data_IF_753372432651
#
_entry.id   IF_753372432651
#
_cell.length_a   1.000
_cell.length_b   1.000
_cell.length_c   1.000
_cell.angle_alpha   90.00
_cell.angle_beta   90.00
_cell.angle_gamma   90.00
#
_symmetry.space_group_name_H-M   'P 1'
#
loop_
_entity.id
_entity.type
_entity.pdbx_description
1 polymer ?
#
# COMPACT_ATOMS: atom_id res chain seq x y z
N UNK A 1 -23.52 -8.73 22.62
CA UNK A 1 -23.13 -10.27 21.97
C UNK A 1 -22.52 -9.72 20.24
N UNK A 2 -22.69 -8.10 20.31
CA UNK A 2 -22.46 -7.28 18.99
C UNK A 2 -20.75 -7.44 18.76
N UNK A 3 -20.55 -7.29 19.83
CA UNK A 3 -18.58 -6.91 19.86
C UNK A 3 -18.23 -7.87 18.74
N UNK A 4 -18.35 -9.01 18.68
CA UNK A 4 -17.36 -10.19 18.26
C UNK A 4 -17.98 -10.55 16.87
N UNK A 5 -18.80 -10.69 16.88
CA UNK A 5 -19.63 -10.42 15.02
C UNK A 5 -18.74 -9.27 14.38
N UNK A 6 -18.81 -8.24 14.60
CA UNK A 6 -18.48 -6.86 14.08
C UNK A 6 -16.59 -6.43 13.62
N UNK A 7 -16.08 -7.84 14.62
CA UNK A 7 -14.62 -8.07 15.16
C UNK A 7 -14.31 -9.47 13.68
N UNK A 8 -14.94 -10.14 13.80
CA UNK A 8 -15.04 -11.26 12.68
C UNK A 8 -15.10 -10.39 10.65
N UNK A 9 -15.81 -9.97 10.47
CA UNK A 9 -16.43 -8.78 10.04
C UNK A 9 -15.25 -8.23 9.24
N UNK A 10 -14.66 -7.62 10.49
CA UNK A 10 -13.84 -6.15 10.00
C UNK A 10 -12.05 -7.05 9.35
N UNK A 11 -12.05 -8.03 10.29
CA UNK A 11 -10.69 -9.07 10.06
C UNK A 11 -11.31 -9.67 8.53
N UNK A 12 -12.32 -10.20 8.28
CA UNK A 12 -12.91 -10.49 6.98
C UNK A 12 -12.45 -9.80 5.78
N UNK A 13 -12.99 -8.56 5.78
CA UNK A 13 -12.46 -7.55 4.86
C UNK A 13 -11.34 -7.09 4.97
N UNK A 14 -10.19 -6.49 5.88
CA UNK A 14 -8.64 -6.31 6.51
C UNK A 14 -7.78 -7.47 5.58
N UNK A 15 -7.98 -8.86 5.51
CA UNK A 15 -7.46 -10.08 4.54
C UNK A 15 -8.46 -9.89 3.20
N UNK A 16 -9.27 -9.54 3.04
CA UNK A 16 -10.12 -9.46 1.47
C UNK A 16 -8.81 -8.49 1.06
N UNK A 17 -9.19 -7.39 1.36
CA UNK A 17 -8.09 -6.05 1.09
C UNK A 17 -6.60 -6.58 0.73
N UNK A 18 -6.03 -6.95 2.08
CA UNK A 18 -4.77 -7.63 1.98
C UNK A 18 -4.26 -8.80 1.31
N UNK A 19 -5.34 -9.32 0.81
CA UNK A 19 -4.82 -10.59 -0.55
C UNK A 19 -5.48 -9.37 -1.93
N UNK A 20 -6.23 -8.70 -1.95
CA UNK A 20 -6.23 -8.03 -3.32
C UNK A 20 -5.21 -7.05 -3.97
N UNK A 21 -4.58 -6.51 -2.73
CA UNK A 21 -3.77 -6.03 -2.88
C UNK A 21 -1.70 -6.62 -2.95
N UNK A 22 -1.92 -7.95 -2.48
CA UNK A 22 -0.89 -8.56 -2.26
C UNK A 22 -0.86 -9.42 -4.09
N UNK A 23 -2.05 -9.88 -4.25
CA UNK A 23 -2.25 -10.50 -5.47
C UNK A 23 -1.85 -9.56 -6.28
N UNK A 24 -2.02 -8.26 -6.53
CA UNK A 24 -2.44 -7.65 -7.72
C UNK A 24 -0.96 -6.52 -7.99
N UNK A 25 -0.17 -6.31 -6.37
CA UNK A 25 0.73 -6.52 -6.83
C UNK A 25 2.31 -7.02 -7.38
N UNK A 26 2.08 -8.69 -6.72
CA UNK A 26 3.13 -9.63 -7.39
C UNK A 26 2.23 -9.85 -8.68
N UNK A 27 1.31 -9.42 -9.11
CA UNK A 27 1.17 -9.80 -10.70
C UNK A 27 1.79 -8.79 -11.42
N UNK A 28 1.63 -7.61 -10.86
CA UNK A 28 2.50 -6.37 -11.64
C UNK A 28 3.68 -6.59 -11.41
N UNK A 29 4.63 -6.65 -10.18
CA UNK A 29 5.72 -7.23 -10.06
C UNK A 29 6.22 -8.27 -11.23
N UNK A 30 5.91 -9.41 -11.36
CA UNK A 30 5.52 -11.01 -12.20
C UNK A 30 5.67 -9.90 -13.69
N UNK A 31 4.50 -9.08 -14.16
CA UNK A 31 4.35 -8.44 -15.40
C UNK A 31 5.83 -7.62 -15.98
N UNK A 32 6.10 -6.87 -14.68
CA UNK A 32 7.16 -5.71 -15.10
C UNK A 32 8.99 -6.67 -15.39
N UNK A 33 8.94 -8.11 -14.61
CA UNK A 33 9.56 -8.91 -14.78
C UNK A 33 9.96 -9.50 -15.79
N UNK A 34 8.46 -9.58 -16.82
CA UNK A 34 8.90 -10.21 -18.31
C UNK A 34 8.66 -9.30 -19.57
N UNK A 35 8.48 -7.63 -18.79
CA UNK A 35 9.04 -6.64 -19.98
C UNK A 35 10.31 -6.66 -20.85
N UNK A 36 10.75 -6.48 -21.76
CA UNK A 36 12.38 -6.02 -22.81
C UNK A 36 12.89 -5.44 -21.36
N UNK A 37 14.28 -5.61 -21.50
CA UNK A 37 15.08 -4.93 -20.79
C UNK A 37 15.52 -3.47 -20.89
N UNK A 38 14.93 -3.02 -22.79
CA UNK A 38 14.90 -1.77 -22.60
C UNK A 38 13.91 -1.18 -22.25
N UNK A 39 12.90 -1.50 -21.52
CA UNK A 39 11.39 -1.24 -21.13
C UNK A 39 11.71 -0.94 -19.57
N UNK A 40 12.31 -1.88 -19.39
CA UNK A 40 12.76 -2.41 -17.60
C UNK A 40 13.37 -1.33 -17.37
N UNK A 41 14.85 -1.17 -18.43
CA UNK A 41 15.35 0.09 -17.70
C UNK A 41 15.18 1.43 -17.53
N UNK A 42 13.79 1.78 -18.17
CA UNK A 42 13.24 2.90 -17.83
C UNK A 42 12.68 3.54 -16.33
N UNK A 43 12.83 4.82 -16.28
CA UNK A 43 12.52 5.25 -14.45
C UNK A 43 10.94 4.91 -13.96
N UNK A 44 10.14 4.43 -14.90
CA UNK A 44 8.30 4.15 -14.17
C UNK A 44 8.73 3.04 -14.30
N UNK A 45 8.83 1.98 -15.08
CA UNK A 45 8.75 0.57 -14.73
C UNK A 45 9.51 0.44 -13.38
N UNK A 46 10.56 0.63 -13.07
CA UNK A 46 11.53 1.00 -11.52
C UNK A 46 10.66 1.78 -10.42
N UNK A 47 10.02 2.78 -10.90
CA UNK A 47 9.20 3.11 -9.69
C UNK A 47 7.94 2.49 -9.07
N UNK A 48 7.25 2.02 -10.29
CA UNK A 48 6.28 0.73 -10.35
C UNK A 48 6.85 -0.33 -9.20
N UNK A 49 7.76 -0.76 -9.81
CA UNK A 49 7.99 -2.25 -8.73
C UNK A 49 8.09 -1.62 -7.15
N UNK A 50 9.03 -0.38 -7.31
CA UNK A 50 9.31 -0.20 -5.53
C UNK A 50 7.91 0.57 -5.10
N UNK A 51 6.97 0.80 -6.15
CA UNK A 51 5.77 1.08 -5.34
C UNK A 51 5.16 -0.19 -4.70
N UNK A 52 5.24 -1.06 -5.73
CA UNK A 52 4.48 -2.74 -5.44
C UNK A 52 4.77 -3.37 -4.49
N UNK A 53 6.63 -3.09 -4.25
CA UNK A 53 7.25 -3.84 -3.26
C UNK A 53 6.80 -3.01 -1.58
N UNK A 54 6.58 -1.29 -2.07
CA UNK A 54 5.97 -0.52 -0.65
C UNK A 54 5.14 -1.33 -0.52
N UNK A 55 3.26 -1.17 -1.54
CA UNK A 55 2.30 -1.73 -0.93
C UNK A 55 2.63 -3.08 -0.48
N UNK A 56 3.57 -3.79 -0.85
CA UNK A 56 2.78 -5.44 -0.10
C UNK A 56 3.47 -5.50 1.55
N UNK A 57 5.23 -4.58 1.31
CA UNK A 57 5.47 -4.90 2.98
C UNK A 57 4.24 -3.79 4.08
N UNK A 58 3.83 -2.62 3.12
CA UNK A 58 3.02 -2.33 4.41
C UNK A 58 1.36 -2.59 4.59
N UNK A 59 1.15 -3.12 3.58
CA UNK A 59 -0.04 -4.07 3.69
C UNK A 59 0.12 -5.01 4.59
N UNK A 60 1.25 -6.00 4.88
CA UNK A 60 1.50 -6.72 5.34
C UNK A 60 1.81 -6.65 6.95
N UNK A 61 2.45 -5.59 6.93
CA UNK A 61 2.84 -4.75 8.15
C UNK A 61 1.28 -4.25 9.07
N UNK A 62 0.41 -4.03 8.30
CA UNK A 62 -0.76 -3.63 8.62
C UNK A 62 -1.58 -4.53 9.35
N UNK A 63 -2.14 -5.68 8.19
CA UNK A 63 -2.53 -7.43 8.81
C UNK A 63 -1.72 -7.80 10.09
N UNK A 64 -0.61 -7.54 10.20
CA UNK A 64 -0.33 -8.78 11.25
C UNK A 64 -0.52 -7.46 12.45
N UNK A 65 -0.32 -6.95 12.37
CA UNK A 65 -0.65 -5.35 13.34
C UNK A 65 -2.84 -6.28 13.91
N UNK A 66 -3.30 -5.82 13.13
CA UNK A 66 -4.31 -6.15 13.45
C UNK A 66 -4.49 -7.86 13.88
N UNK A 67 -3.95 -8.28 13.08
CA UNK A 67 -3.60 -9.92 13.82
C UNK A 67 -3.80 -9.57 15.53
N UNK A 68 -2.37 -9.07 15.69
CA UNK A 68 -2.31 -8.82 16.97
C UNK A 68 -3.21 -8.38 17.83
N UNK A 69 -3.96 -7.33 17.73
CA UNK A 69 -5.18 -6.89 17.97
C UNK A 69 -6.26 -7.33 18.51
N UNK A 70 -6.74 -8.06 17.02
CA UNK A 70 -7.89 -8.85 17.62
C UNK A 70 -7.81 -10.12 18.01
N UNK A 71 -6.75 -11.37 18.27
CA UNK A 71 -6.29 -12.00 19.03
C UNK A 71 -6.08 -11.63 21.08
N UNK A 72 -5.91 -10.34 20.85
CA UNK A 72 -5.44 -10.15 22.20
C UNK A 72 -4.16 -11.16 22.84
N UNK A 73 -3.38 -11.04 21.68
CA UNK A 73 -2.33 -11.80 22.48
C UNK A 73 -1.87 -10.80 22.94
N UNK A 74 -1.86 -11.04 24.22
CA UNK A 74 -0.74 -10.94 25.26
C UNK A 74 0.90 -11.10 25.23
N UNK A 75 1.63 -10.12 24.57
CA UNK A 75 2.46 -10.84 24.44
C UNK A 75 3.79 -10.02 25.43
N UNK A 76 5.23 -10.25 25.88
CA UNK A 76 5.45 -9.66 26.96
C UNK A 76 5.49 -7.97 26.51
N UNK A 77 5.55 -7.25 27.64
CA UNK A 77 5.86 -5.59 27.15
C UNK A 77 7.20 -5.44 26.18
N UNK A 78 8.06 -6.01 26.27
CA UNK A 78 9.34 -5.52 25.61
C UNK A 78 9.15 -6.19 24.08
N UNK A 79 8.29 -7.14 24.12
CA UNK A 79 8.13 -8.03 22.65
C UNK A 79 7.28 -7.09 21.51
N UNK A 80 6.52 -6.41 22.26
CA UNK A 80 5.06 -5.72 21.59
C UNK A 80 5.37 -4.20 21.55
N UNK A 81 6.13 -3.33 22.28
CA UNK A 81 6.84 -2.23 21.98
C UNK A 81 7.52 -2.85 20.49
N UNK A 82 8.99 -3.92 20.50
CA UNK A 82 9.08 -3.97 19.46
C UNK A 82 8.97 -3.85 18.42
N UNK A 83 7.58 -5.22 18.22
CA UNK A 83 6.60 -5.43 16.96
C UNK A 83 5.98 -3.95 16.53
N UNK A 84 5.61 -3.45 17.89
CA UNK A 84 4.87 -2.08 17.34
C UNK A 84 5.87 -1.17 16.79
N UNK A 85 6.82 -0.98 17.56
CA UNK A 85 8.20 -0.04 16.51
C UNK A 85 8.17 -0.38 15.04
N UNK A 86 9.01 -1.55 14.55
CA UNK A 86 9.33 -2.58 13.96
C UNK A 86 7.81 -2.45 12.66
N UNK A 87 7.00 -2.83 12.96
CA UNK A 87 5.47 -2.65 11.98
C UNK A 87 5.15 -1.03 11.88
N UNK A 88 5.78 -0.80 13.13
CA UNK A 88 5.20 1.12 12.32
C UNK A 88 6.21 1.72 11.46
N UNK A 89 7.61 1.49 11.65
CA UNK A 89 8.63 1.89 10.88
C UNK A 89 8.30 1.60 9.10
N UNK A 90 6.94 0.24 8.89
CA UNK A 90 7.30 0.18 7.52
C UNK A 90 5.84 0.21 7.09
N UNK A 91 5.22 0.81 7.88
CA UNK A 91 3.40 1.23 8.10
C UNK A 91 4.00 2.72 7.01
N UNK A 92 4.81 3.64 7.74
CA UNK A 92 5.03 4.90 8.19
C UNK A 92 6.17 5.01 6.32
N UNK A 93 6.82 4.24 6.46
CA UNK A 93 7.78 4.03 5.14
C UNK A 93 6.97 3.52 3.81
N UNK A 94 5.99 2.75 4.15
CA UNK A 94 5.31 2.33 3.17
C UNK A 94 4.63 3.12 2.43
N UNK A 95 3.69 3.88 3.52
CA UNK A 95 2.52 5.25 2.93
C UNK A 95 2.91 6.17 2.69
N UNK A 96 4.55 6.57 3.06
CA UNK A 96 4.84 7.69 2.80
C UNK A 96 5.39 7.52 1.02
N UNK A 97 6.17 6.52 1.19
CA UNK A 97 7.06 5.78 -0.51
C UNK A 97 5.67 6.06 -1.03
N UNK A 98 4.14 5.21 -1.37
CA UNK A 98 3.36 4.83 -1.90
C UNK A 98 2.95 6.03 -2.51
N UNK A 99 2.78 7.19 -1.13
CA UNK A 99 1.99 8.90 -1.36
C UNK A 99 3.51 9.60 -2.78
N UNK A 100 4.63 9.31 -2.72
CA UNK A 100 5.27 10.13 -3.12
C UNK A 100 5.51 9.59 -4.64
N UNK A 101 5.72 7.75 -4.68
CA UNK A 101 5.22 7.45 -6.14
C UNK A 101 3.98 7.98 -6.51
N UNK A 102 2.89 7.61 -6.33
CA UNK A 102 1.21 8.40 -7.10
C UNK A 102 1.60 9.24 -7.31
N UNK A 103 1.86 10.16 -6.08
CA UNK A 103 2.29 11.70 -6.52
C UNK A 103 3.02 12.04 -7.85
N UNK A 104 4.65 11.17 -7.90
CA UNK A 104 5.11 11.60 -8.68
C UNK A 104 4.95 10.84 -10.23
N UNK A 105 3.90 10.15 -10.34
CA UNK A 105 3.34 9.23 -11.11
C UNK A 105 2.33 10.20 -12.00
N UNK A 106 1.22 10.87 -11.23
CA UNK A 106 0.28 11.43 -10.92
C UNK A 106 0.75 12.95 -11.81
N UNK A 107 2.37 13.45 -11.32
CA UNK A 107 2.56 14.61 -11.93
C UNK A 107 3.06 14.41 -13.37
N UNK A 108 3.95 13.08 -13.41
CA UNK A 108 4.46 12.98 -14.53
C UNK A 108 3.76 13.03 -15.79
N UNK A 109 2.38 11.75 -15.14
CA UNK A 109 1.11 12.40 -16.30
C UNK A 109 0.54 13.53 -16.87
N UNK A 110 0.31 14.33 -15.99
CA UNK A 110 -0.29 15.61 -15.98
C UNK A 110 0.87 16.33 -16.90
N UNK A 111 2.29 16.52 -16.60
CA UNK A 111 3.01 17.35 -17.77
C UNK A 111 2.95 16.83 -18.96
N UNK A 112 3.18 15.31 -19.44
CA UNK A 112 2.79 14.80 -20.66
C UNK A 112 1.78 14.96 -21.25
N UNK A 113 0.12 14.79 -20.36
CA UNK A 113 -0.82 14.87 -20.79
C UNK A 113 -1.71 17.20 -20.75
N UNK A 114 -0.48 17.61 -20.55
CA UNK A 114 -0.63 19.34 -20.60
C UNK A 114 -0.61 19.45 -22.13
N UNK A 115 -0.78 18.84 -23.12
CA UNK A 115 -1.45 18.37 -24.15
C UNK A 115 -3.10 18.34 -24.60
N UNK A 116 -3.93 17.35 -23.57
CA UNK A 116 -5.00 17.54 -23.75
C UNK A 116 -6.25 17.69 -22.18
N UNK A 117 -5.86 17.71 -20.68
CA UNK A 117 -7.17 17.29 -19.88
C UNK A 117 -6.59 18.01 -18.91
N UNK A 118 -6.32 19.50 -18.61
CA UNK A 118 -6.47 19.81 -17.10
C UNK A 118 -7.84 20.63 -16.86
N UNK A 119 -8.50 19.33 -16.29
CA UNK A 119 -9.63 19.99 -15.25
C UNK A 119 -10.56 18.77 -14.25
N UNK A 120 -9.98 17.72 -14.34
CA UNK A 120 -10.64 16.90 -13.41
C UNK A 120 -10.21 16.32 -11.96
N UNK A 121 -8.37 16.75 -12.29
CA UNK A 121 -7.63 16.33 -10.90
C UNK A 121 -7.66 16.77 -9.48
N UNK A 122 -8.00 18.52 -9.92
CA UNK A 122 -8.23 19.10 -8.96
C UNK A 122 -8.90 18.55 -7.70
N UNK A 123 -10.36 17.96 -8.09
CA UNK A 123 -11.20 17.96 -6.86
C UNK A 123 -11.42 16.71 -6.85
N UNK A 124 -10.81 15.30 -6.85
CA UNK A 124 -10.38 14.31 -6.11
C UNK A 124 -9.31 14.84 -5.19
N UNK A 125 -8.45 15.42 -5.00
CA UNK A 125 -7.58 15.39 -4.38
C UNK A 125 -7.94 15.58 -2.62
N UNK A 126 -9.38 16.84 -3.09
CA UNK A 126 -9.80 17.61 -1.55
C UNK A 126 -11.17 16.10 -1.20
N UNK A 127 -11.20 15.51 -1.73
CA UNK A 127 -12.20 14.48 -1.44
C UNK A 127 -11.27 13.42 -0.40
N UNK A 128 -10.16 13.02 -0.70
CA UNK A 128 -9.18 12.22 0.00
C UNK A 128 -9.13 12.59 1.33
N UNK A 129 -8.58 13.79 1.35
CA UNK A 129 -7.85 14.97 3.11
C UNK A 129 -9.20 15.51 3.86
N UNK A 130 -10.96 15.06 3.17
CA UNK A 130 -12.13 15.11 4.34
C UNK A 130 -12.26 13.85 5.48
#
# INVERSE_FOLDING_TARGET
MDGGFNRVLLLFFVFLAWSISVVTCSLLLWALSRTSLTTRSRLFPRQLKHLATADILYSSALLWLNILQLFDFHLEPNVAANVCAGSFVFILMGRVASVLFEVHIAMGLVVDSRSVFIVPFASSLTLVWI
#
